data_IF_786392215200
#
_entry.id   IF_786392215200
#
_cell.length_a   1.000
_cell.length_b   1.000
_cell.length_c   1.000
_cell.angle_alpha   90.00
_cell.angle_beta   90.00
_cell.angle_gamma   90.00
#
_symmetry.space_group_name_H-M   'P 1'
#
loop_
_entity.id
_entity.type
_entity.pdbx_description
1 polymer ?
#
# COMPACT_ATOMS: atom_id res chain seq x y z
N UNK A 1 -8.99 23.29 -8.14
CA UNK A 1 -10.06 21.96 -8.96
C UNK A 1 -9.53 22.36 -10.70
N UNK A 2 -9.02 21.45 -11.18
CA UNK A 2 -8.42 21.88 -12.86
C UNK A 2 -9.00 20.74 -13.75
N UNK A 3 -8.53 20.61 -14.78
CA UNK A 3 -9.00 19.53 -15.50
C UNK A 3 -8.13 18.70 -15.83
N UNK A 4 -8.04 17.06 -16.39
CA UNK A 4 -7.21 16.36 -16.87
C UNK A 4 -7.13 16.35 -18.27
N UNK A 5 -6.21 15.78 -19.12
CA UNK A 5 -5.91 16.09 -20.15
C UNK A 5 -7.16 15.58 -21.00
N UNK A 6 -8.37 15.13 -20.77
CA UNK A 6 -9.52 15.28 -21.62
C UNK A 6 -10.13 16.14 -21.06
N UNK A 7 -9.55 17.50 -21.04
CA UNK A 7 -10.48 18.68 -20.36
C UNK A 7 -11.56 18.26 -19.26
N UNK A 8 -11.90 17.38 -18.84
CA UNK A 8 -13.12 17.13 -17.67
C UNK A 8 -12.60 17.88 -16.53
N UNK A 9 -13.40 18.11 -15.83
CA UNK A 9 -13.78 18.78 -14.17
C UNK A 9 -13.00 17.71 -13.45
N UNK A 10 -11.81 18.17 -12.26
CA UNK A 10 -11.54 17.11 -11.77
C UNK A 10 -12.22 17.32 -10.37
N UNK A 11 -12.62 16.29 -9.53
CA UNK A 11 -12.92 16.80 -8.05
C UNK A 11 -12.42 15.41 -6.92
N UNK A 12 -11.22 15.33 -7.01
CA UNK A 12 -10.76 13.76 -6.29
C UNK A 12 -9.80 14.07 -5.11
N UNK A 13 -9.92 13.85 -4.26
CA UNK A 13 -9.68 13.64 -2.99
C UNK A 13 -8.85 12.41 -2.31
N UNK A 14 -7.98 12.70 -1.33
CA UNK A 14 -7.46 11.22 -0.39
C UNK A 14 -7.88 11.76 0.82
N UNK A 15 -7.58 10.65 1.70
CA UNK A 15 -7.84 10.96 3.19
C UNK A 15 -7.18 10.14 3.87
N UNK A 16 -6.27 10.23 4.76
CA UNK A 16 -5.48 9.06 5.52
C UNK A 16 -5.29 9.39 6.89
N UNK A 17 -5.86 8.17 7.66
CA UNK A 17 -5.64 8.04 8.99
C UNK A 17 -4.99 7.12 9.74
N UNK A 18 -3.77 7.50 10.26
CA UNK A 18 -3.68 5.96 11.63
C UNK A 18 -3.28 6.49 12.66
N UNK A 19 -3.25 5.29 13.93
CA UNK A 19 -3.60 5.08 14.76
C UNK A 19 -2.22 4.24 15.58
N UNK A 20 -1.35 4.78 16.50
CA UNK A 20 -0.50 3.75 16.77
C UNK A 20 -0.61 3.32 18.58
N UNK A 21 -0.41 2.58 19.13
CA UNK A 21 -0.57 2.11 20.29
C UNK A 21 1.11 1.18 20.62
N UNK A 22 1.51 1.38 21.79
CA UNK A 22 2.55 1.03 22.05
C UNK A 22 2.44 0.50 23.47
N UNK A 23 2.38 -0.50 23.60
CA UNK A 23 1.88 -1.76 24.95
C UNK A 23 3.28 -1.74 25.45
N UNK A 24 4.46 -1.48 24.98
CA UNK A 24 5.62 -1.46 25.85
C UNK A 24 6.95 -1.68 24.72
N UNK A 25 8.29 -1.47 25.39
CA UNK A 25 8.97 -1.47 24.77
C UNK A 25 9.22 -2.34 23.63
N UNK A 26 8.56 -3.78 23.56
CA UNK A 26 8.50 -4.75 22.19
C UNK A 26 7.49 -4.77 21.39
N UNK A 27 6.44 -4.38 21.67
CA UNK A 27 5.20 -3.70 21.00
C UNK A 27 4.64 -2.95 20.77
N UNK A 28 4.32 -2.85 19.58
CA UNK A 28 3.49 -1.45 18.94
C UNK A 28 2.27 -1.94 17.76
N UNK A 29 1.23 -2.11 18.60
CA UNK A 29 -0.20 -2.10 17.38
C UNK A 29 -0.22 -0.80 16.73
N UNK A 30 -0.66 -1.19 15.41
CA UNK A 30 -1.04 0.20 14.18
C UNK A 30 -2.20 -0.06 13.23
N UNK A 31 -3.03 0.42 13.33
CA UNK A 31 -4.16 0.90 12.88
C UNK A 31 -4.38 1.76 11.83
N UNK A 32 -4.66 1.64 10.30
CA UNK A 32 -4.70 2.40 9.43
C UNK A 32 -5.76 2.81 8.45
N UNK A 33 -6.04 3.67 8.28
CA UNK A 33 -6.87 3.68 6.84
C UNK A 33 -6.33 5.00 5.53
N UNK A 34 -6.48 3.91 4.63
CA UNK A 34 -6.49 4.89 3.25
C UNK A 34 -7.74 5.01 2.46
N UNK A 35 -8.20 6.29 2.49
CA UNK A 35 -8.50 6.24 1.34
C UNK A 35 -9.12 7.12 0.19
N UNK A 36 -8.67 6.88 -0.95
CA UNK A 36 -8.32 6.94 -2.50
C UNK A 36 -9.63 7.31 -3.32
N UNK A 37 -10.24 8.78 -3.41
CA UNK A 37 -11.51 8.55 -4.13
C UNK A 37 -11.72 8.11 -5.27
N UNK A 38 -12.92 7.36 -5.49
CA UNK A 38 -12.84 6.66 -7.38
C UNK A 38 -13.89 7.38 -8.12
N UNK A 39 -13.90 7.25 -9.32
CA UNK A 39 -15.29 7.15 -10.18
C UNK A 39 -15.78 6.08 -10.77
N UNK A 40 -17.10 5.92 -10.36
CA UNK A 40 -17.96 5.28 -11.18
C UNK A 40 -18.57 5.67 -12.26
N UNK A 41 -17.96 6.51 -12.98
CA UNK A 41 -19.37 7.11 -14.12
C UNK A 41 -20.44 7.61 -13.91
N UNK A 42 -20.66 7.83 -12.85
CA UNK A 42 -22.04 9.01 -12.96
C UNK A 42 -22.30 9.94 -12.97
N UNK A 43 -20.91 10.91 -13.59
CA UNK A 43 -21.29 12.23 -13.41
C UNK A 43 -20.23 12.80 -14.48
N UNK A 44 -20.37 14.32 -13.88
CA UNK A 44 -19.32 15.22 -15.36
C UNK A 44 -18.42 15.50 -14.83
N UNK A 45 -17.63 14.77 -13.81
CA UNK A 45 -17.14 15.13 -13.04
C UNK A 45 -15.84 14.08 -12.81
N UNK A 46 -14.95 13.94 -13.07
CA UNK A 46 -13.28 13.05 -12.83
C UNK A 46 -12.98 12.85 -11.46
N UNK A 47 -13.52 11.74 -10.44
CA UNK A 47 -13.57 11.45 -9.05
C UNK A 47 -12.38 10.59 -8.74
N UNK A 48 -11.65 10.24 -9.54
CA UNK A 48 -10.45 9.00 -9.20
C UNK A 48 -9.42 10.09 -8.61
N UNK A 49 -8.70 9.90 -7.71
CA UNK A 49 -7.66 10.29 -7.09
C UNK A 49 -6.47 9.57 -7.47
N UNK A 50 -5.22 10.37 -8.48
CA UNK A 50 -4.10 9.65 -8.89
C UNK A 50 -3.20 9.95 -8.01
N UNK A 51 -2.52 8.74 -7.45
CA UNK A 51 -1.11 8.63 -6.64
C UNK A 51 -0.03 8.77 -7.70
N UNK A 52 0.68 10.57 -7.67
CA UNK A 52 1.55 10.87 -8.28
C UNK A 52 2.37 10.64 -7.37
N UNK A 53 4.38 11.03 -7.67
CA UNK A 53 5.06 10.35 -6.91
C UNK A 53 5.47 9.62 -5.87
N UNK A 54 4.34 8.58 -5.48
CA UNK A 54 4.52 7.66 -4.49
C UNK A 54 5.51 6.75 -4.63
N UNK A 55 5.97 5.98 -3.97
CA UNK A 55 7.29 5.65 -3.88
C UNK A 55 6.81 3.11 -3.35
N UNK A 56 7.30 2.84 -4.02
CA UNK A 56 7.08 1.25 -4.18
C UNK A 56 7.21 0.75 -2.97
N UNK A 57 6.73 -0.34 -2.59
CA UNK A 57 6.34 -0.99 -1.53
C UNK A 57 6.22 -0.45 -0.07
N UNK A 58 5.62 0.84 -0.33
CA UNK A 58 5.21 1.80 0.83
C UNK A 58 4.03 1.65 1.41
N UNK A 59 3.39 1.78 0.50
CA UNK A 59 1.90 2.39 0.31
C UNK A 59 0.36 1.38 -0.53
N UNK A 60 -0.48 1.20 0.39
CA UNK A 60 -1.50 0.26 -0.07
C UNK A 60 -0.94 -1.27 -0.42
N UNK A 61 -0.31 -1.92 0.44
CA UNK A 61 0.90 -3.71 0.25
C UNK A 61 2.06 -3.12 -0.41
N UNK A 62 2.64 -4.33 0.27
CA UNK A 62 3.78 -4.35 -0.39
C UNK A 62 4.03 -5.42 -1.45
N UNK A 63 3.12 -5.79 -2.71
CA UNK A 63 3.11 -6.20 -3.73
C UNK A 63 2.65 -5.20 -4.69
N UNK A 64 2.42 -4.03 -4.24
CA UNK A 64 1.90 -3.01 -5.14
C UNK A 64 1.06 -2.70 -5.98
N UNK A 65 0.12 -3.39 -5.79
CA UNK A 65 -1.00 -3.90 -6.34
C UNK A 65 -1.84 -2.31 -7.05
N UNK A 66 -1.78 -1.54 -5.69
CA UNK A 66 -2.29 -0.93 -6.04
C UNK A 66 -2.11 0.72 -5.98
N UNK A 67 -0.21 0.82 -6.17
CA UNK A 67 0.32 1.63 -6.12
C UNK A 67 0.44 2.69 -7.11
N UNK A 68 0.18 2.24 -8.58
CA UNK A 68 0.25 2.60 -9.29
C UNK A 68 -1.53 3.37 -9.86
N UNK A 69 -2.29 2.83 -9.18
CA UNK A 69 -3.46 3.18 -9.83
C UNK A 69 -4.49 2.50 -10.67
N UNK A 70 -3.04 1.91 -11.67
CA UNK A 70 -3.62 1.35 -13.35
C UNK A 70 -4.55 0.44 -13.05
N UNK A 71 -5.88 0.41 -12.99
CA UNK A 71 -6.94 -0.09 -13.14
C UNK A 71 -7.08 -0.45 -14.72
N UNK A 72 -7.58 -1.53 -14.97
CA UNK A 72 -7.65 -2.21 -16.59
C UNK A 72 -9.07 -1.99 -17.08
N UNK A 73 -9.75 -1.87 -18.24
CA UNK A 73 -10.81 -1.56 -18.65
C UNK A 73 -11.61 -0.57 -18.26
N UNK A 74 -10.80 0.70 -18.52
CA UNK A 74 -11.07 2.11 -18.22
C UNK A 74 -11.91 1.98 -16.99
N UNK A 75 -11.99 1.22 -16.22
CA UNK A 75 -11.97 1.30 -14.51
C UNK A 75 -10.96 2.60 -13.83
N UNK A 76 -11.77 2.92 -13.13
CA UNK A 76 -10.97 4.19 -11.96
C UNK A 76 -11.61 4.02 -10.39
N UNK A 77 -11.74 3.16 -10.21
CA UNK A 77 -12.79 3.10 -9.07
C UNK A 77 -12.55 3.53 -7.47
N UNK A 78 -11.10 3.82 -7.57
CA UNK A 78 -9.83 4.17 -6.28
C UNK A 78 -9.84 3.21 -5.31
N UNK A 79 -9.25 3.57 -4.23
CA UNK A 79 -9.14 2.42 -3.63
C UNK A 79 -9.86 2.74 -1.82
N UNK A 80 -9.97 1.91 -1.23
CA UNK A 80 -9.79 1.95 0.22
C UNK A 80 -9.30 0.71 0.85
N UNK A 81 -7.63 0.92 1.15
CA UNK A 81 -7.24 0.31 2.30
C UNK A 81 -7.31 0.43 4.27
N UNK A 82 -7.69 -0.90 4.21
CA UNK A 82 -7.83 -0.83 5.55
C UNK A 82 -6.77 -1.83 6.05
N UNK A 83 -5.77 -1.48 7.33
CA UNK A 83 -4.77 -1.91 7.72
C UNK A 83 -4.58 -2.14 9.07
N UNK A 84 -4.58 -3.10 9.35
CA UNK A 84 -4.18 -3.90 10.94
C UNK A 84 -2.63 -4.12 10.99
N UNK A 85 -2.07 -3.72 12.28
CA UNK A 85 -0.29 -3.91 11.79
C UNK A 85 0.08 -4.48 13.23
N UNK A 86 1.21 -5.17 12.94
CA UNK A 86 2.03 -4.99 14.80
C UNK A 86 3.56 -5.21 14.23
N UNK A 87 4.30 -4.39 15.23
CA UNK A 87 5.50 -3.81 14.93
C UNK A 87 6.35 -4.83 16.08
N UNK A 88 7.03 -5.89 15.90
CA UNK A 88 7.43 -6.54 17.24
C UNK A 88 9.34 -5.67 17.13
N UNK A 89 9.70 -5.05 18.20
CA UNK A 89 11.41 -5.53 18.30
C UNK A 89 11.97 -6.42 19.50
N UNK A 90 12.58 -6.98 18.76
CA UNK A 90 13.13 -8.62 19.29
C UNK A 90 14.44 -8.37 20.36
N UNK A 91 15.03 -6.81 19.50
CA UNK A 91 16.57 -6.82 20.14
C UNK A 91 16.60 -4.92 19.52
N UNK A 92 17.95 -4.33 19.95
CA UNK A 92 17.91 -2.98 19.60
C UNK A 92 18.43 -3.12 18.23
N UNK A 93 18.94 -4.82 17.90
CA UNK A 93 19.10 -4.36 16.63
C UNK A 93 17.99 -5.42 15.67
N UNK A 94 17.22 -5.51 15.99
CA UNK A 94 16.14 -6.90 15.43
C UNK A 94 14.76 -6.06 15.51
N UNK A 95 13.75 -5.61 14.67
CA UNK A 95 12.68 -5.31 14.64
C UNK A 95 12.19 -6.11 13.22
N UNK A 96 10.96 -6.58 13.62
CA UNK A 96 9.41 -7.02 12.46
C UNK A 96 8.43 -6.37 12.89
N UNK A 97 7.77 -6.49 11.43
CA UNK A 97 6.66 -5.72 11.31
C UNK A 97 5.61 -6.85 10.77
N UNK A 98 4.70 -7.14 11.15
CA UNK A 98 3.62 -7.57 10.69
C UNK A 98 2.34 -7.18 10.12
N UNK A 99 1.80 -6.89 8.88
CA UNK A 99 0.70 -5.99 8.49
C UNK A 99 -0.26 -6.41 7.55
N UNK A 100 -1.66 -6.85 8.05
CA UNK A 100 -2.77 -7.35 7.60
C UNK A 100 -3.43 -5.56 6.68
N UNK A 101 -3.83 -6.14 5.24
CA UNK A 101 -3.97 -5.16 4.79
C UNK A 101 -5.60 -5.88 4.01
N UNK A 102 -6.95 -5.00 3.91
CA UNK A 102 -8.24 -5.47 3.12
C UNK A 102 -8.39 -3.96 2.25
N UNK A 103 -8.58 -4.58 1.39
CA UNK A 103 -8.52 -3.77 -0.06
C UNK A 103 -10.08 -3.59 -0.52
N UNK A 104 -10.65 -2.44 -1.00
CA UNK A 104 -11.97 -2.57 -1.58
C UNK A 104 -12.07 -1.66 -2.68
N UNK A 105 -12.98 -1.32 -3.08
CA UNK A 105 -12.71 -0.02 -4.40
C UNK A 105 -13.65 0.97 -3.49
N UNK A 106 -13.42 2.32 -3.53
CA UNK A 106 -14.06 3.64 -3.04
C UNK A 106 -15.54 3.94 -3.75
N UNK A 107 -15.32 3.76 -4.79
CA UNK A 107 -16.48 4.15 -5.79
C UNK A 107 -17.26 2.56 -6.00
N UNK A 108 -18.69 2.55 -6.00
CA UNK A 108 -19.43 1.23 -6.59
C UNK A 108 -19.32 1.05 -8.57
N UNK A 109 -18.97 0.08 -8.66
CA UNK A 109 -18.60 -0.77 -9.92
C UNK A 109 -19.83 -1.61 -10.19
N UNK A 110 -20.71 -0.97 -11.07
CA UNK A 110 -21.64 -1.46 -11.89
C UNK A 110 -21.60 -3.18 -11.90
N UNK A 111 -22.60 -4.05 -11.10
CA UNK A 111 -22.11 -5.53 -10.70
C UNK A 111 -21.16 -6.10 -10.61
N UNK A 112 -20.68 -5.40 -9.62
CA UNK A 112 -18.89 -5.99 -8.81
C UNK A 112 -19.29 -5.88 -7.50
N UNK A 113 -18.67 -6.74 -6.68
CA UNK A 113 -18.55 -6.02 -5.06
C UNK A 113 -17.34 -5.24 -4.59
N UNK A 114 -17.38 -4.46 -3.79
CA UNK A 114 -16.40 -3.37 -3.55
C UNK A 114 -14.90 -4.43 -3.37
N UNK A 115 -15.11 -5.28 -2.73
CA UNK A 115 -13.87 -5.98 -2.06
C UNK A 115 -13.17 -6.64 -3.46
N UNK A 116 -11.69 -6.15 -3.15
CA UNK A 116 -10.60 -6.27 -3.76
C UNK A 116 -9.69 -7.35 -3.76
N UNK A 117 -9.52 -7.78 -2.42
CA UNK A 117 -8.65 -8.40 -1.64
C UNK A 117 -8.35 -8.38 -0.36
N UNK A 118 -7.26 -9.45 0.18
CA UNK A 118 -6.54 -8.94 1.50
C UNK A 118 -5.23 -9.34 1.15
N UNK A 119 -4.35 -8.84 1.64
CA UNK A 119 -2.86 -9.32 1.91
C UNK A 119 -2.09 -9.02 3.30
N UNK A 120 -1.19 -9.64 2.73
CA UNK A 120 -0.32 -10.19 4.74
C UNK A 120 0.65 -9.78 4.46
N UNK A 121 1.72 -8.84 4.89
CA UNK A 121 3.00 -8.40 4.73
C UNK A 121 3.64 -8.81 6.52
N UNK A 122 4.82 -9.70 5.88
CA UNK A 122 5.91 -9.72 7.02
C UNK A 122 7.28 -8.97 6.48
N UNK A 123 7.90 -8.42 7.44
CA UNK A 123 9.18 -7.62 7.08
C UNK A 123 9.94 -7.92 8.67
N UNK A 124 11.24 -8.36 8.16
CA UNK A 124 12.15 -8.55 9.42
C UNK A 124 13.54 -7.55 9.24
N UNK A 125 13.77 -6.45 9.82
CA UNK A 125 15.25 -5.70 9.85
C UNK A 125 15.80 -6.14 10.69
N UNK A 126 17.31 -6.32 10.13
CA UNK A 126 18.46 -6.17 11.38
C UNK A 126 19.65 -5.57 10.60
N UNK A 127 19.98 -4.74 12.11
CA UNK A 127 20.90 -3.67 12.37
C UNK A 127 22.30 -4.57 12.34
N UNK A 128 23.31 -4.71 11.57
CA UNK A 128 23.96 -5.88 11.41
C UNK A 128 25.63 -5.24 11.92
N UNK A 129 25.44 -4.04 12.00
CA UNK A 129 26.71 -3.09 12.51
C UNK A 129 26.19 -2.21 12.04
N UNK A 130 26.91 -0.93 12.43
CA UNK A 130 26.97 0.67 12.12
C UNK A 130 27.17 0.80 10.73
N UNK A 131 25.89 1.58 10.03
CA UNK A 131 25.45 1.84 8.97
C UNK A 131 25.52 0.85 7.84
N UNK A 132 24.94 -0.17 8.03
CA UNK A 132 24.82 -1.75 7.86
C UNK A 132 23.43 -2.29 8.19
N UNK A 133 22.35 -2.35 7.16
CA UNK A 133 21.17 -3.08 7.60
C UNK A 133 20.59 -3.67 6.52
N UNK A 134 20.50 -5.41 6.66
CA UNK A 134 19.79 -6.37 6.06
C UNK A 134 18.23 -6.21 6.34
N UNK A 135 17.35 -6.40 5.61
CA UNK A 135 16.20 -6.66 5.64
C UNK A 135 15.93 -7.42 4.85
N UNK A 136 14.58 -7.96 5.17
CA UNK A 136 13.60 -9.65 4.16
C UNK A 136 12.05 -9.09 4.41
N UNK A 137 11.91 -9.35 3.19
CA UNK A 137 10.12 -9.71 3.61
C UNK A 137 9.66 -10.57 2.42
N UNK A 138 8.67 -10.75 2.95
CA UNK A 138 7.42 -11.98 2.53
C UNK A 138 6.49 -11.30 2.25
N UNK A 139 5.46 -11.08 1.00
CA UNK A 139 4.17 -10.68 1.25
C UNK A 139 3.25 -11.88 0.02
N UNK A 140 2.05 -11.91 0.78
CA UNK A 140 0.99 -12.74 0.06
C UNK A 140 -0.42 -12.12 -0.13
N UNK A 141 -0.89 -12.29 -1.08
CA UNK A 141 -2.40 -11.84 -1.62
C UNK A 141 -3.32 -12.73 -2.21
N UNK A 142 -4.54 -12.67 -1.80
CA UNK A 142 -5.83 -13.30 -1.83
C UNK A 142 -6.40 -12.43 -2.11
N UNK A 143 -6.56 -12.56 -4.31
CA UNK A 143 -7.61 -11.64 -4.37
C UNK A 143 -9.32 -11.67 -4.49
N UNK A 144 -9.95 -11.27 -5.36
CA UNK A 144 -11.39 -11.44 -5.55
C UNK A 144 -11.59 -11.54 -6.86
N UNK A 145 -12.98 -11.81 -7.38
CA UNK A 145 -13.33 -11.76 -8.65
C UNK A 145 -13.44 -10.14 -9.47
N UNK A 146 -13.84 -9.46 -8.09
CA UNK A 146 -13.59 -7.94 -8.61
C UNK A 146 -11.69 -7.73 -9.08
N UNK A 147 -10.99 -8.54 -8.03
CA UNK A 147 -9.36 -8.01 -8.41
C UNK A 147 -9.68 -8.21 -10.42
N UNK A 148 -9.89 -9.10 -10.37
CA UNK A 148 -9.83 -10.12 -12.11
C UNK A 148 -10.20 -8.73 -13.00
N UNK A 149 -11.36 -8.44 -12.76
CA UNK A 149 -11.85 -7.75 -13.68
C UNK A 149 -11.14 -6.43 -13.97
N UNK A 150 -11.04 -5.87 -12.45
CA UNK A 150 -10.82 -4.23 -12.41
C UNK A 150 -8.98 -4.44 -12.50
N UNK A 151 -8.08 -5.74 -12.62
CA UNK A 151 -6.88 -5.02 -12.45
C UNK A 151 -5.95 -6.48 -13.73
N UNK A 152 -7.51 -7.35 -13.70
CA UNK A 152 -7.05 -8.41 -14.58
C UNK A 152 -6.23 -9.62 -14.27
N UNK A 153 -5.96 -10.89 -14.17
CA UNK A 153 -5.38 -12.25 -13.58
C UNK A 153 -6.17 -13.07 -12.99
N UNK A 154 -6.19 -14.07 -12.05
CA UNK A 154 -6.54 -15.13 -11.35
C UNK A 154 -7.02 -15.20 -10.02
N UNK A 155 -7.84 -14.66 -9.35
CA UNK A 155 -7.76 -14.43 -8.31
C UNK A 155 -7.83 -16.13 -6.95
N UNK A 156 -7.95 -16.98 -8.05
CA UNK A 156 -7.55 -18.35 -7.53
C UNK A 156 -6.23 -19.24 -7.71
N UNK A 157 -5.60 -18.28 -8.44
CA UNK A 157 -4.09 -18.35 -8.02
C UNK A 157 -3.44 -17.72 -6.95
N UNK A 158 -2.14 -18.82 -6.74
CA UNK A 158 -1.33 -18.22 -5.53
C UNK A 158 -0.08 -16.89 -5.78
N UNK A 159 -1.05 -16.13 -5.15
CA UNK A 159 0.13 -14.80 -5.16
C UNK A 159 0.87 -14.31 -4.13
N UNK A 160 2.21 -13.91 -4.52
CA UNK A 160 3.32 -14.01 -3.47
C UNK A 160 4.32 -13.33 -3.68
N UNK A 161 5.43 -12.50 -3.20
CA UNK A 161 6.13 -12.19 -3.46
C UNK A 161 7.83 -11.92 -2.06
N UNK A 162 8.82 -12.19 -2.96
CA UNK A 162 9.17 -12.05 -2.05
C UNK A 162 10.63 -11.39 -2.10
N UNK A 163 11.75 -10.74 -1.12
CA UNK A 163 12.94 -9.99 -1.08
C UNK A 163 13.98 -10.15 -0.05
N UNK A 164 15.18 -9.37 -0.25
CA UNK A 164 16.13 -9.32 0.74
C UNK A 164 16.93 -8.31 0.23
N UNK A 165 17.45 -7.02 0.88
CA UNK A 165 17.95 -5.64 0.56
C UNK A 165 18.54 -5.72 1.99
N UNK A 166 19.98 -5.34 1.45
CA UNK A 166 21.28 -4.56 1.92
C UNK A 166 21.23 -3.44 1.67
N UNK A 167 20.97 -2.70 2.96
CA UNK A 167 21.32 -1.37 2.67
C UNK A 167 22.35 -0.67 3.58
N UNK A 168 23.84 0.34 2.87
CA UNK A 168 24.86 0.26 3.16
C UNK A 168 25.30 2.00 3.31
N UNK A 169 25.03 2.73 4.34
CA UNK A 169 24.75 4.00 4.16
C UNK A 169 26.00 4.71 5.14
N UNK A 170 27.14 4.39 4.70
CA UNK A 170 28.36 5.29 5.61
C UNK A 170 28.52 6.70 5.36
N UNK A 171 28.74 7.50 6.26
CA UNK A 171 29.26 9.25 6.03
C UNK A 171 30.96 8.60 5.05
N UNK A 172 30.24 8.94 4.07
CA UNK A 172 31.85 9.17 2.95
C UNK A 172 32.37 10.28 2.90
N UNK A 173 31.52 11.41 3.53
CA UNK A 173 32.48 12.66 3.44
C UNK A 173 31.92 13.50 4.55
N UNK A 174 33.07 13.79 5.37
CA UNK A 174 33.01 14.78 6.52
C UNK A 174 34.15 16.17 6.13
N UNK A 175 33.06 17.23 6.15
CA UNK A 175 34.58 18.69 6.44
C UNK A 175 33.51 18.98 7.58
N UNK A 176 34.60 19.61 8.17
CA UNK A 176 34.66 20.43 9.25
C UNK A 176 35.07 22.06 9.22
N UNK A 177 34.47 23.21 9.09
CA UNK A 177 34.55 23.95 9.01
C UNK A 177 35.23 24.87 10.30
#
# INVERSE_FOLDING_TARGET
MGKNLNAEKVSAFMASLQAAYVIDKTWTVVASADYLSGDSGDSDKYKAFNVLYGTHHKFYGAMDYFYASDFKNGYAPGLFDKRLGVRFRASDKVDMDLNYHHFSTAAKLPNLKKALGSEVDYQINWSVMKDVKLSAGYSFMRGTETMDVVKGGNHKSWQDWGWVSVNINPRVLFVKW
#
